data_IF_873903882883
#
_entry.id   IF_873903882883
#
_cell.length_a   1.000
_cell.length_b   1.000
_cell.length_c   1.000
_cell.angle_alpha   90.00
_cell.angle_beta   90.00
_cell.angle_gamma   90.00
#
_symmetry.space_group_name_H-M   'P 1'
#
loop_
_entity.id
_entity.type
_entity.pdbx_description
1 polymer ?
#
# COMPACT_ATOMS: atom_id res chain seq x y z
N UNK A 1 12.97 -6.18 -4.11
CA UNK A 1 14.26 -6.96 -3.72
C UNK A 1 14.58 -8.50 -4.40
N UNK A 2 15.70 -8.36 -5.09
CA UNK A 2 15.63 -10.03 -5.55
C UNK A 2 16.74 -10.45 -4.48
N UNK A 3 17.37 -10.07 -3.02
CA UNK A 3 18.22 -10.87 -1.93
C UNK A 3 19.50 -10.72 -2.75
N UNK A 4 20.05 -11.03 -3.74
CA UNK A 4 21.17 -11.11 -4.62
C UNK A 4 22.00 -9.59 -4.73
N UNK A 5 22.00 -9.02 -5.99
CA UNK A 5 22.32 -7.77 -6.51
C UNK A 5 21.45 -6.23 -6.88
N UNK A 6 19.99 -6.83 -6.85
CA UNK A 6 19.07 -5.62 -7.17
C UNK A 6 18.46 -5.18 -5.75
N UNK A 7 18.36 -4.33 -5.55
CA UNK A 7 17.13 -3.91 -4.56
C UNK A 7 16.56 -2.02 -5.39
N UNK A 8 15.05 -2.23 -4.91
CA UNK A 8 14.61 -1.28 -5.95
C UNK A 8 13.52 -0.27 -4.98
N UNK A 9 12.90 0.65 -4.95
CA UNK A 9 11.96 1.38 -4.70
C UNK A 9 11.13 1.45 -5.80
N UNK A 10 9.61 1.73 -5.37
CA UNK A 10 8.76 2.39 -5.89
C UNK A 10 8.10 3.56 -5.52
N UNK A 11 8.64 4.08 -4.72
CA UNK A 11 8.36 5.46 -4.00
C UNK A 11 7.65 5.39 -2.45
N UNK A 12 6.95 6.39 -2.03
CA UNK A 12 5.97 5.97 -0.86
C UNK A 12 4.96 6.18 -0.74
N UNK A 13 4.31 5.70 -0.02
CA UNK A 13 3.06 6.29 0.38
C UNK A 13 2.98 7.36 1.66
N UNK A 14 1.78 7.82 1.96
CA UNK A 14 1.16 8.28 2.97
C UNK A 14 0.00 7.65 3.25
N UNK A 15 0.01 7.19 4.98
CA UNK A 15 -0.68 6.42 5.56
C UNK A 15 -1.34 7.21 7.12
N UNK A 16 -1.36 8.78 7.19
CA UNK A 16 -1.17 9.04 8.53
C UNK A 16 -2.94 9.32 8.42
N UNK A 17 -4.14 8.96 7.38
CA UNK A 17 -5.07 9.31 7.55
C UNK A 17 -5.29 7.41 8.25
N UNK A 18 -5.83 7.46 9.57
CA UNK A 18 -6.06 6.33 10.31
C UNK A 18 -7.44 6.68 11.36
N UNK A 19 -7.94 5.95 11.85
CA UNK A 19 -8.65 5.67 13.25
C UNK A 19 -8.59 4.20 13.74
N UNK A 20 -8.09 4.81 15.17
CA UNK A 20 -7.63 3.57 15.80
C UNK A 20 -6.58 2.68 15.32
N UNK A 21 -5.54 3.93 14.87
CA UNK A 21 -4.50 3.05 14.30
C UNK A 21 -4.56 2.30 13.23
N UNK A 22 -6.21 2.20 12.63
CA UNK A 22 -6.22 1.08 11.52
C UNK A 22 -5.92 2.20 10.23
N UNK A 23 -5.27 1.87 9.70
CA UNK A 23 -5.31 2.97 8.12
C UNK A 23 -6.49 3.04 7.28
N UNK A 24 -6.73 4.17 6.95
CA UNK A 24 -8.58 3.95 6.14
C UNK A 24 -8.38 4.80 4.78
N UNK A 25 -7.44 5.70 4.45
CA UNK A 25 -7.29 6.60 3.43
C UNK A 25 -5.60 6.32 3.24
N UNK A 26 -5.15 5.74 2.14
CA UNK A 26 -3.56 6.03 1.67
C UNK A 26 -3.56 6.38 0.56
N UNK A 27 -2.39 7.53 -0.07
CA UNK A 27 -1.73 8.36 -0.95
C UNK A 27 -0.85 7.87 -1.51
N UNK A 28 -0.65 8.35 -2.76
CA UNK A 28 1.00 8.52 -3.00
C UNK A 28 0.91 9.78 -4.89
N UNK A 29 2.40 10.32 -4.46
CA UNK A 29 3.00 10.33 -3.52
C UNK A 29 2.68 11.56 -2.29
N UNK A 30 3.21 11.09 -0.92
CA UNK A 30 3.03 12.46 0.17
C UNK A 30 2.93 13.74 -0.63
N UNK A 31 1.65 14.18 -0.41
CA UNK A 31 1.24 15.79 -0.64
C UNK A 31 2.74 16.61 -0.35
N UNK A 32 2.54 16.34 1.29
CA UNK A 32 3.29 17.59 2.08
C UNK A 32 4.90 16.87 1.99
N UNK A 33 5.53 15.97 1.43
CA UNK A 33 6.83 15.52 1.88
C UNK A 33 7.55 16.39 0.87
N UNK A 34 8.97 17.21 1.10
CA UNK A 34 10.00 17.53 1.02
C UNK A 34 10.67 16.71 0.30
N UNK A 35 10.99 16.94 -1.10
CA UNK A 35 11.71 15.91 -1.78
C UNK A 35 13.46 15.64 -1.43
N UNK A 36 13.64 16.42 -0.75
CA UNK A 36 15.04 15.68 -0.25
C UNK A 36 15.02 14.86 1.25
N UNK A 37 13.69 14.67 2.09
CA UNK A 37 13.42 13.50 2.76
C UNK A 37 13.15 12.60 1.67
N UNK A 38 11.74 12.67 0.91
CA UNK A 38 11.72 11.70 0.22
C UNK A 38 12.89 11.22 -0.66
N UNK A 39 13.72 11.34 -0.84
CA UNK A 39 15.22 11.02 -1.31
C UNK A 39 15.63 10.25 -0.11
N UNK A 40 16.40 10.72 0.74
CA UNK A 40 16.28 10.19 2.20
C UNK A 40 15.64 8.69 2.51
N UNK A 41 14.29 9.06 2.67
CA UNK A 41 14.09 7.75 3.32
C UNK A 41 13.72 7.08 2.38
N UNK A 42 14.19 6.43 0.95
CA UNK A 42 14.33 5.99 -0.17
C UNK A 42 15.60 4.96 0.12
N UNK A 43 16.80 5.84 0.02
CA UNK A 43 17.80 5.61 0.49
C UNK A 43 18.22 4.73 1.57
N UNK A 44 17.89 5.20 2.93
CA UNK A 44 17.84 4.61 3.84
C UNK A 44 16.88 3.33 3.73
N UNK A 45 15.96 3.27 3.43
CA UNK A 45 15.36 1.68 2.93
C UNK A 45 16.01 1.41 1.94
N UNK A 46 16.69 1.31 0.94
CA UNK A 46 17.69 0.70 -0.04
C UNK A 46 18.85 0.22 0.92
N UNK A 47 19.26 0.79 1.72
CA UNK A 47 20.26 0.19 2.49
C UNK A 47 20.19 -0.73 3.40
N UNK A 48 18.93 -0.48 4.01
CA UNK A 48 18.41 -1.65 5.36
C UNK A 48 17.92 -3.05 4.30
N UNK A 49 17.61 -2.75 3.22
CA UNK A 49 17.32 -4.30 2.30
C UNK A 49 18.73 -4.96 2.03
N UNK A 50 19.47 -3.94 1.32
CA UNK A 50 20.81 -4.81 1.32
C UNK A 50 21.39 -5.43 2.64
N UNK A 51 21.63 -4.48 3.55
CA UNK A 51 22.42 -4.84 4.89
C UNK A 51 21.65 -6.43 5.18
N UNK A 52 20.36 -6.43 5.20
CA UNK A 52 20.13 -7.71 5.73
C UNK A 52 19.81 -8.93 4.13
N UNK A 53 20.21 -8.21 3.15
CA UNK A 53 19.97 -9.50 1.77
C UNK A 53 18.37 -9.29 1.33
N UNK A 54 17.55 -8.46 1.94
CA UNK A 54 15.93 -8.84 1.98
C UNK A 54 15.57 -8.99 0.37
N UNK A 55 14.76 -10.16 0.50
CA UNK A 55 14.17 -10.73 -1.16
C UNK A 55 12.74 -10.68 -0.77
N UNK A 56 12.26 -10.38 -1.95
CA UNK A 56 10.36 -10.13 -1.73
C UNK A 56 10.34 -8.27 -1.99
N UNK A 57 8.73 -8.29 -2.04
CA UNK A 57 8.19 -6.70 -1.55
C UNK A 57 8.54 -6.63 -0.31
N UNK A 58 8.91 -5.45 0.11
CA UNK A 58 8.58 -5.18 1.58
C UNK A 58 8.09 -3.65 1.69
N UNK A 59 8.02 -3.22 2.87
CA UNK A 59 7.59 -1.57 2.86
C UNK A 59 7.87 -1.14 4.46
N UNK A 60 9.23 0.07 4.38
CA UNK A 60 9.82 0.00 5.61
C UNK A 60 8.26 1.65 5.97
N UNK A 61 8.45 1.32 6.94
CA UNK A 61 7.45 2.22 7.87
C UNK A 61 8.46 3.36 8.89
N UNK A 62 7.97 5.26 8.31
CA UNK A 62 8.62 5.91 9.04
C UNK A 62 7.40 6.74 9.56
N UNK A 63 7.54 7.85 11.17
CA UNK A 63 7.28 8.57 11.20
C UNK A 63 8.16 9.67 10.72
N UNK A 64 7.36 10.70 9.89
CA UNK A 64 8.03 12.21 9.65
C UNK A 64 7.84 13.39 10.20
N UNK A 65 8.55 14.05 10.56
CA UNK A 65 8.17 14.96 11.17
C UNK A 65 7.76 16.28 10.31
N UNK A 66 6.44 16.57 9.60
CA UNK A 66 6.30 17.42 8.66
C UNK A 66 7.40 18.92 8.68
N UNK A 67 7.64 19.16 10.09
CA UNK A 67 7.87 20.62 10.30
C UNK A 67 9.63 20.61 9.67
N UNK A 68 10.58 19.95 10.49
CA UNK A 68 11.73 19.41 10.80
C UNK A 68 12.25 18.63 9.59
N UNK A 69 11.65 18.12 8.86
CA UNK A 69 11.96 16.52 7.59
C UNK A 69 12.80 15.83 8.76
N UNK A 70 12.65 15.62 9.80
CA UNK A 70 13.13 14.46 10.56
C UNK A 70 12.23 12.97 10.30
N UNK A 71 12.80 11.82 10.56
CA UNK A 71 12.12 10.85 10.09
C UNK A 71 12.54 9.37 10.96
N UNK A 72 12.00 8.97 10.92
CA UNK A 72 12.12 8.12 12.24
C UNK A 72 11.46 6.26 12.07
N UNK A 73 12.60 5.20 11.97
CA UNK A 73 11.85 4.41 11.41
C UNK A 73 11.10 3.62 12.81
N UNK A 74 10.10 3.18 12.27
CA UNK A 74 8.82 2.42 13.23
C UNK A 74 9.18 0.58 13.66
N UNK A 75 9.10 0.24 11.55
CA UNK A 75 9.18 -1.83 11.55
C UNK A 75 9.12 -1.70 10.16
N UNK A 76 9.76 -2.91 9.48
CA UNK A 76 9.34 -3.36 7.87
C UNK A 76 8.72 -4.16 8.34
N UNK A 77 7.78 -4.05 7.16
CA UNK A 77 6.64 -5.11 6.48
C UNK A 77 7.09 -5.98 5.68
N UNK A 78 7.53 -7.29 6.10
CA UNK A 78 8.28 -8.02 5.09
C UNK A 78 7.22 -8.57 4.26
N UNK A 79 6.17 -8.20 3.74
CA UNK A 79 5.30 -8.65 2.58
C UNK A 79 4.68 -7.62 2.02
N UNK A 80 3.66 -8.21 1.11
CA UNK A 80 2.65 -7.07 0.63
C UNK A 80 2.10 -6.46 1.23
N UNK A 81 1.58 -4.93 1.10
CA UNK A 81 0.48 -4.10 2.21
C UNK A 81 -0.54 -4.09 1.28
N UNK A 82 -1.77 -4.07 2.37
CA UNK A 82 -3.28 -3.84 2.01
C UNK A 82 -3.10 -2.75 0.50
N UNK A 83 -2.49 -1.63 0.97
CA UNK A 83 -2.26 -0.30 0.12
C UNK A 83 -1.73 -0.62 -0.89
N UNK A 84 -0.97 -1.74 -1.33
CA UNK A 84 -0.16 -1.35 -2.80
C UNK A 84 -1.03 -0.90 -3.78
N UNK A 85 -2.15 -1.35 -3.98
CA UNK A 85 -3.05 -0.78 -5.48
C UNK A 85 -2.33 0.96 -5.71
N UNK A 86 -2.01 1.47 -4.67
CA UNK A 86 -1.87 2.92 -4.60
C UNK A 86 -0.18 3.21 -5.36
N UNK A 87 0.58 2.41 -5.01
CA UNK A 87 2.16 2.26 -5.89
C UNK A 87 1.66 1.55 -7.51
N UNK A 88 0.96 0.22 -7.39
CA UNK A 88 0.58 0.13 -9.07
C UNK A 88 0.08 1.25 -9.41
N UNK A 89 -1.07 1.66 -9.36
CA UNK A 89 -1.26 2.81 -10.66
C UNK A 89 -0.54 3.51 -10.89
N UNK A 90 0.56 4.50 -9.84
CA UNK A 90 1.15 5.10 -9.98
C UNK A 90 2.18 4.72 -11.28
N UNK A 91 2.74 3.13 -10.79
CA UNK A 91 4.10 2.67 -11.26
C UNK A 91 4.10 1.75 -12.66
N UNK A 92 2.35 1.31 -13.06
CA UNK A 92 2.22 0.31 -13.89
C UNK A 92 2.75 -1.03 -13.66
N UNK A 93 3.75 -0.98 -12.26
CA UNK A 93 4.21 -2.06 -11.93
C UNK A 93 2.90 -3.16 -11.31
N UNK A 94 2.75 -4.33 -11.84
CA UNK A 94 2.19 -5.23 -11.06
C UNK A 94 3.02 -5.76 -9.79
N UNK A 95 2.63 -5.54 -8.33
CA UNK A 95 3.71 -5.95 -7.18
C UNK A 95 3.10 -7.65 -6.79
N UNK A 96 2.18 -7.96 -6.95
CA UNK A 96 1.74 -9.61 -7.11
C UNK A 96 2.40 -10.34 -8.30
N UNK A 97 2.73 -9.60 -9.03
CA UNK A 97 3.65 -10.64 -10.59
C UNK A 97 5.07 -10.66 -10.01
N UNK A 98 5.60 -9.80 -9.76
CA UNK A 98 6.84 -9.16 -8.79
C UNK A 98 7.52 -10.42 -7.80
N UNK A 99 6.73 -10.41 -6.71
CA UNK A 99 6.60 -11.17 -5.57
C UNK A 99 7.00 -12.64 -6.15
N UNK A 100 5.95 -13.25 -6.91
CA UNK A 100 5.77 -14.62 -8.01
C UNK A 100 6.95 -14.66 -8.46
N UNK A 101 7.68 -13.77 -9.38
CA UNK A 101 8.87 -13.96 -10.35
C UNK A 101 9.93 -13.71 -9.44
N UNK A 102 10.35 -12.91 -8.37
CA UNK A 102 11.59 -13.03 -7.56
C UNK A 102 11.28 -14.23 -6.71
N UNK A 103 10.32 -14.89 -6.41
CA UNK A 103 10.56 -16.19 -5.65
C UNK A 103 10.59 -17.36 -6.14
N UNK A 104 10.21 -17.06 -7.46
CA UNK A 104 10.82 -17.85 -9.01
C UNK A 104 12.17 -17.91 -9.35
N UNK A 105 12.75 -17.28 -8.54
CA UNK A 105 14.42 -16.96 -8.91
C UNK A 105 14.74 -15.43 -9.70
N UNK A 106 13.88 -15.02 -9.99
CA UNK A 106 13.73 -14.13 -11.19
C UNK A 106 15.02 -12.72 -10.74
N UNK A 107 15.45 -11.68 -11.02
CA UNK A 107 15.86 -10.55 -10.50
C UNK A 107 14.55 -9.44 -11.12
N UNK A 108 14.86 -8.60 -10.31
CA UNK A 108 13.69 -7.09 -10.26
C UNK A 108 13.17 -6.84 -11.73
N UNK A 109 12.05 -6.83 -11.93
CA UNK A 109 11.93 -6.52 -13.89
C UNK A 109 12.84 -5.28 -14.23
N UNK A 110 12.19 -3.85 -13.22
CA UNK A 110 12.30 -2.72 -13.48
C UNK A 110 13.75 -2.19 -12.83
N UNK A 111 14.71 -3.22 -12.71
CA UNK A 111 15.69 -2.73 -11.70
C UNK A 111 16.59 -1.66 -13.09
N UNK A 112 16.76 -1.72 -14.26
CA UNK A 112 17.43 -1.11 -14.99
C UNK A 112 16.59 0.73 -15.35
N UNK A 113 15.30 0.37 -15.21
CA UNK A 113 14.69 1.76 -15.41
C UNK A 113 13.65 2.06 -14.10
N UNK A 114 13.92 2.58 -13.39
CA UNK A 114 12.64 2.80 -12.61
C UNK A 114 11.74 3.25 -12.93
N UNK A 115 10.44 2.69 -12.46
CA UNK A 115 9.16 3.17 -13.22
C UNK A 115 8.85 4.63 -13.13
N UNK A 116 8.47 5.69 -13.60
CA UNK A 116 8.22 6.96 -13.11
C UNK A 116 7.04 7.30 -12.58
N UNK A 117 6.89 7.65 -11.49
CA UNK A 117 5.72 8.21 -10.29
C UNK A 117 4.86 8.70 -11.20
N UNK A 118 3.29 8.63 -12.26
CA UNK A 118 2.77 9.47 -13.01
C UNK A 118 1.54 9.91 -12.31
N UNK A 119 1.15 11.10 -12.35
CA UNK A 119 -0.05 11.26 -11.11
C UNK A 119 0.28 11.39 -10.06
N UNK A 120 -1.30 11.47 -9.21
CA UNK A 120 -1.71 11.10 -8.11
C UNK A 120 -2.56 9.97 -7.98
N UNK A 121 -3.02 9.23 -7.12
CA UNK A 121 -3.55 7.88 -6.38
C UNK A 121 -3.74 7.80 -4.91
N UNK A 122 -5.14 7.66 -4.88
CA UNK A 122 -5.80 7.73 -3.41
C UNK A 122 -6.83 6.71 -3.27
N UNK A 123 -6.12 5.81 -2.33
CA UNK A 123 -6.70 4.51 -1.87
C UNK A 123 -7.76 4.76 -0.66
N UNK A 124 -8.86 4.23 -0.56
CA UNK A 124 -10.04 4.43 0.38
C UNK A 124 -10.57 3.27 0.54
N UNK A 125 -10.53 2.77 1.43
CA UNK A 125 -10.72 1.27 2.39
C UNK A 125 -11.89 1.36 2.68
N UNK A 126 -12.96 0.66 2.64
CA UNK A 126 -14.91 0.28 2.49
C UNK A 126 -14.71 -0.81 3.05
N UNK A 127 -15.46 -0.89 4.44
CA UNK A 127 -15.25 -1.88 5.78
C UNK A 127 -16.70 -2.10 6.07
N UNK A 128 -17.62 -3.19 6.06
CA UNK A 128 -18.84 -3.09 7.02
C UNK A 128 -18.62 -2.79 8.79
N UNK A 129 -19.18 -1.48 8.76
CA UNK A 129 -19.04 -0.81 9.88
C UNK A 129 -20.23 -0.25 10.21
N UNK A 130 -20.69 0.00 11.64
CA UNK A 130 -21.88 0.59 11.63
C UNK A 130 -21.31 2.35 12.73
N UNK A 131 -21.38 3.67 11.54
CA UNK A 131 -21.35 4.81 12.24
C UNK A 131 -21.55 5.59 13.15
N UNK A 132 -23.27 4.42 13.54
CA UNK A 132 -23.67 5.25 14.55
C UNK A 132 -23.47 4.13 16.12
N UNK A 133 -22.53 3.18 15.86
CA UNK A 133 -22.16 2.54 17.14
C UNK A 133 -20.32 2.91 17.34
N UNK A 134 -20.11 3.96 16.86
CA UNK A 134 -18.62 4.32 16.58
C UNK A 134 -17.87 3.35 15.90
N UNK A 135 -18.35 3.06 14.76
CA UNK A 135 -17.62 2.12 13.61
C UNK A 135 -17.57 1.29 14.51
N UNK A 136 -18.19 0.08 15.52
CA UNK A 136 -18.51 -1.20 15.60
C UNK A 136 -17.94 -1.60 14.07
N UNK A 137 -17.02 -2.99 13.77
CA UNK A 137 -17.29 -3.91 13.06
C UNK A 137 -19.32 -4.83 12.58
N UNK A 138 -19.53 -4.11 12.00
CA UNK A 138 -21.47 -4.90 11.52
C UNK A 138 -21.28 -6.02 10.61
N UNK A 139 -20.95 -7.21 10.85
CA UNK A 139 -20.77 -8.66 10.33
C UNK A 139 -22.10 -8.91 9.92
N UNK A 140 -22.55 -9.29 8.76
CA UNK A 140 -23.99 -9.77 8.28
C UNK A 140 -23.93 -10.19 6.81
N UNK A 141 -24.95 -10.38 5.76
CA UNK A 141 -25.23 -10.44 4.46
C UNK A 141 -24.97 -8.63 4.05
N UNK A 142 -24.55 -8.70 2.73
CA UNK A 142 -24.46 -7.67 1.73
C UNK A 142 -25.69 -8.03 1.22
N UNK A 143 -26.40 -7.45 1.37
CA UNK A 143 -27.83 -7.43 0.55
C UNK A 143 -27.64 -6.95 -0.72
N UNK A 144 -27.45 -5.56 -0.95
CA UNK A 144 -27.12 -5.04 -2.24
C UNK A 144 -25.29 -4.60 -2.59
N UNK A 145 -25.07 -4.77 -3.44
CA UNK A 145 -23.39 -4.00 -3.80
C UNK A 145 -23.41 -3.84 -4.89
N UNK A 146 -23.04 -2.19 -5.18
CA UNK A 146 -23.04 -1.38 -6.10
C UNK A 146 -21.61 -0.53 -6.26
N UNK A 147 -20.51 -1.53 -6.56
CA UNK A 147 -19.22 -0.62 -6.97
C UNK A 147 -19.06 0.53 -7.67
N UNK A 148 -18.45 1.15 -7.61
CA UNK A 148 -17.85 2.20 -8.58
C UNK A 148 -17.25 1.66 -9.76
N UNK A 149 -17.32 2.32 -11.16
CA UNK A 149 -16.49 2.45 -12.04
C UNK A 149 -16.22 3.30 -12.96
N UNK A 150 -14.72 3.18 -13.84
CA UNK A 150 -15.03 4.65 -14.93
C UNK A 150 -13.65 4.51 -15.39
N UNK A 151 -13.29 5.47 -15.97
CA UNK A 151 -11.42 6.00 -16.45
C UNK A 151 -11.40 5.89 -14.84
N UNK A 152 -9.79 5.61 -14.72
CA UNK A 152 -8.74 6.18 -13.18
C UNK A 152 -9.34 5.36 -12.25
N UNK A 153 -10.73 4.70 -12.34
CA UNK A 153 -11.18 4.06 -10.80
C UNK A 153 -11.25 2.43 -11.19
N UNK A 154 -9.76 1.86 -9.99
CA UNK A 154 -9.59 0.59 -9.79
C UNK A 154 -10.54 0.33 -8.41
N UNK A 155 -11.31 -0.82 -8.13
CA UNK A 155 -11.66 -1.80 -7.35
C UNK A 155 -10.99 -2.83 -7.23
N UNK A 156 -10.64 -3.23 -5.63
CA UNK A 156 -10.33 -4.31 -5.21
C UNK A 156 -11.11 -5.14 -4.50
N UNK A 157 -12.24 -5.95 -4.81
CA UNK A 157 -12.88 -6.83 -3.73
C UNK A 157 -13.12 -8.30 -4.14
N UNK A 158 -13.25 -9.19 -3.27
CA UNK A 158 -13.84 -10.43 -2.84
C UNK A 158 -15.52 -10.48 -2.95
N UNK A 159 -16.28 -9.53 -2.67
CA UNK A 159 -17.30 -9.56 -2.12
C UNK A 159 -18.45 -9.55 -3.29
N UNK A 160 -19.23 -9.88 -3.41
CA UNK A 160 -20.75 -10.27 -4.18
C UNK A 160 -21.94 -10.05 -3.39
N UNK A 161 -22.99 -9.45 -4.20
CA UNK A 161 -24.19 -9.60 -3.20
C UNK A 161 -24.83 -11.01 -3.04
N UNK A 162 -24.79 -10.83 -2.01
CA UNK A 162 -25.26 -12.13 -0.64
C UNK A 162 -23.78 -12.61 -0.30
N UNK A 163 -22.86 -12.13 -0.32
CA UNK A 163 -21.47 -12.14 0.67
C UNK A 163 -21.71 -12.17 2.22
N UNK A 164 -21.48 -12.93 2.80
CA UNK A 164 -21.38 -12.55 4.42
C UNK A 164 -20.32 -12.68 4.67
N UNK A 165 -20.11 -11.09 5.50
CA UNK A 165 -19.26 -10.67 6.10
C UNK A 165 -18.54 -11.06 7.56
N UNK A 166 -18.00 -12.46 8.19
CA UNK A 166 -17.90 -13.20 9.20
C UNK A 166 -17.54 -11.67 10.04
N UNK A 167 -17.87 -12.18 11.09
CA UNK A 167 -17.63 -11.39 12.67
C UNK A 167 -15.71 -12.01 12.94
N UNK A 168 -15.57 -12.88 12.54
CA UNK A 168 -14.25 -13.52 12.52
C UNK A 168 -12.97 -12.92 12.42
N UNK A 169 -12.92 -12.05 11.14
CA UNK A 169 -12.15 -11.82 10.27
C UNK A 169 -12.39 -10.23 9.87
N UNK A 170 -11.54 -9.57 9.25
CA UNK A 170 -10.77 -8.07 9.00
C UNK A 170 -12.75 -7.69 8.40
N UNK A 171 -13.25 -6.71 8.57
CA UNK A 171 -14.45 -6.38 7.88
C UNK A 171 -14.09 -5.70 6.94
N UNK A 172 -13.31 -5.68 6.06
CA UNK A 172 -13.14 -4.99 5.23
C UNK A 172 -14.02 -5.69 3.87
N UNK A 173 -14.37 -4.79 3.35
CA UNK A 173 -15.18 -5.41 1.79
C UNK A 173 -14.63 -5.00 0.56
N UNK A 174 -14.22 -3.73 0.54
CA UNK A 174 -13.43 -3.16 -1.18
C UNK A 174 -12.46 -2.56 -0.52
N UNK A 175 -11.62 -2.26 -1.80
CA UNK A 175 -10.59 -1.08 -1.38
C UNK A 175 -11.07 -0.49 -2.89
N UNK A 176 -11.17 0.83 -3.34
CA UNK A 176 -10.79 2.04 -3.93
C UNK A 176 -9.96 2.78 -3.79
N UNK A 177 -9.71 2.86 -5.30
CA UNK A 177 -8.71 3.13 -5.72
C UNK A 177 -8.48 4.49 -7.13
N UNK A 178 -8.37 5.59 -6.39
CA UNK A 178 -8.45 6.62 -7.85
C UNK A 178 -7.28 7.54 -8.02
#
# INVERSE_FOLDING_TARGET
CDGKETYAHLGERDCSVQRRHQKLIEEAPSPGLASATRQQLTDVSIELCEAVKYAGAGTIEFLVDMTTGEFYFIEMNTRIQVEHPVTEMLTGTDLVVEQLAIAGGQSVSFAAAQPLASGHAIELRVSAEDPEQGFAPAPGRIESLVLPSGPGIRVDSHCEEGTVIPPYYDSMIAKIIA
#
